data_IF_414117827720
#
_entry.id   IF_414117827720
#
_cell.length_a   1.000
_cell.length_b   1.000
_cell.length_c   1.000
_cell.angle_alpha   90.00
_cell.angle_beta   90.00
_cell.angle_gamma   90.00
#
_symmetry.space_group_name_H-M   'P 1'
#
loop_
_entity.id
_entity.type
_entity.pdbx_description
1 polymer ?
#
# COMPACT_ATOMS: atom_id res chain seq x y z
N UNK A 1 37.94 -0.65 7.42
CA UNK A 1 37.29 -1.14 8.35
C UNK A 1 36.17 -0.37 8.94
N UNK A 2 35.52 1.05 8.02
CA UNK A 2 34.64 2.08 8.72
C UNK A 2 33.51 1.07 9.18
N UNK A 3 33.31 0.88 10.83
CA UNK A 3 32.40 1.26 11.44
C UNK A 3 30.38 1.02 10.84
N UNK A 4 30.64 -0.54 10.53
CA UNK A 4 28.99 -1.17 10.55
C UNK A 4 27.96 -0.38 11.71
N UNK A 5 27.97 -0.16 12.75
CA UNK A 5 27.13 0.55 13.49
C UNK A 5 26.49 1.88 12.74
N UNK A 6 27.44 3.06 12.55
CA UNK A 6 27.37 3.88 11.68
C UNK A 6 26.94 4.30 10.14
N UNK A 7 26.92 3.15 9.21
CA UNK A 7 25.55 2.83 8.53
C UNK A 7 24.05 2.18 9.04
N UNK A 8 24.06 1.38 10.04
CA UNK A 8 22.90 1.10 10.65
C UNK A 8 22.10 2.06 11.20
N UNK A 9 22.52 3.28 11.69
CA UNK A 9 21.95 4.21 12.27
C UNK A 9 21.60 5.32 11.35
N UNK A 10 22.06 5.60 9.89
CA UNK A 10 22.13 6.02 8.84
C UNK A 10 20.62 5.39 7.79
N UNK A 11 20.85 4.25 7.86
CA UNK A 11 19.44 3.75 7.19
C UNK A 11 18.55 3.62 8.44
N UNK A 12 18.57 3.60 9.53
CA UNK A 12 17.34 4.00 10.42
C UNK A 12 16.97 5.57 10.73
N UNK A 13 17.70 6.22 10.94
CA UNK A 13 16.89 7.82 10.44
C UNK A 13 17.12 8.36 8.59
N UNK A 14 17.38 7.55 8.14
CA UNK A 14 16.93 7.95 6.58
C UNK A 14 15.16 8.08 5.81
N UNK A 15 14.41 7.46 6.51
CA UNK A 15 13.30 7.75 6.15
C UNK A 15 12.42 9.40 7.15
N UNK A 16 12.80 9.41 8.14
CA UNK A 16 12.85 10.79 8.79
C UNK A 16 13.88 11.65 7.95
N UNK A 17 14.99 11.49 8.16
CA UNK A 17 15.31 12.48 6.90
C UNK A 17 14.80 13.01 6.09
N UNK A 18 14.60 12.05 5.16
CA UNK A 18 13.72 12.24 3.40
C UNK A 18 12.53 12.52 3.87
N UNK A 19 11.65 12.51 4.75
CA UNK A 19 10.79 12.86 5.43
C UNK A 19 10.71 14.69 5.31
N UNK A 20 11.88 14.93 6.44
CA UNK A 20 12.16 16.48 6.53
C UNK A 20 12.41 17.37 5.25
N UNK A 21 13.35 16.59 4.33
CA UNK A 21 13.77 17.20 3.11
C UNK A 21 12.32 17.43 2.33
N UNK A 22 11.45 16.57 2.12
CA UNK A 22 10.06 16.80 1.47
C UNK A 22 9.32 17.72 2.05
N UNK A 23 9.03 17.64 3.24
CA UNK A 23 8.86 18.85 3.58
C UNK A 23 9.25 20.14 3.50
N UNK A 24 10.51 20.24 3.55
CA UNK A 24 11.49 21.37 3.24
C UNK A 24 10.64 22.25 1.94
N UNK A 25 10.89 20.73 0.97
CA UNK A 25 10.84 21.32 -0.33
C UNK A 25 8.97 21.97 -0.65
N UNK A 26 8.35 21.46 -0.36
CA UNK A 26 7.02 21.52 0.15
C UNK A 26 6.92 22.63 0.56
N UNK A 27 7.51 23.40 1.76
CA UNK A 27 6.95 24.25 2.30
C UNK A 27 7.80 25.62 1.22
N UNK A 28 8.82 25.55 0.41
CA UNK A 28 9.50 25.97 -0.29
C UNK A 28 8.71 26.52 -1.41
N UNK A 29 8.45 25.53 -2.15
CA UNK A 29 7.81 25.50 -3.63
C UNK A 29 6.25 26.61 -3.00
N UNK A 30 5.55 26.10 -1.80
CA UNK A 30 4.41 26.40 -1.59
C UNK A 30 4.83 27.90 -1.02
N UNK A 31 6.22 28.77 -0.65
CA UNK A 31 6.65 30.26 -0.37
C UNK A 31 6.61 30.60 -1.94
N UNK A 32 6.83 30.13 -2.80
CA UNK A 32 6.97 30.85 -4.40
C UNK A 32 5.83 30.63 -5.24
N UNK A 33 4.49 29.84 -4.75
CA UNK A 33 3.28 30.02 -5.36
C UNK A 33 2.40 30.57 -4.64
N UNK A 34 1.56 31.39 -4.93
CA UNK A 34 0.17 31.93 -4.11
C UNK A 34 -1.22 30.61 -4.40
N UNK A 35 -1.13 30.52 -2.59
CA UNK A 35 -2.03 30.15 -2.01
C UNK A 35 -3.05 29.60 -2.78
N UNK A 36 -3.79 31.36 -3.21
CA UNK A 36 -4.77 31.67 -4.02
C UNK A 36 -4.75 30.70 -5.19
N UNK A 37 -3.40 30.60 -6.33
CA UNK A 37 -3.66 29.66 -7.14
C UNK A 37 -4.11 28.40 -7.76
N UNK A 38 -3.85 27.68 -6.08
CA UNK A 38 -3.65 26.24 -5.96
C UNK A 38 -5.64 25.82 -5.12
N UNK A 39 -5.98 26.68 -5.26
CA UNK A 39 -7.88 27.00 -4.49
C UNK A 39 -8.19 27.05 -6.07
N UNK A 40 -7.82 27.77 -6.62
CA UNK A 40 -8.68 28.08 -8.05
C UNK A 40 -8.29 26.90 -8.64
N UNK A 41 -7.16 25.81 -9.32
CA UNK A 41 -7.20 24.90 -9.69
C UNK A 41 -7.89 24.00 -9.17
N UNK A 42 -8.23 23.62 -7.84
CA UNK A 42 -8.59 22.54 -7.17
C UNK A 42 -10.29 22.57 -8.07
N UNK A 43 -10.97 23.69 -8.13
CA UNK A 43 -12.53 23.78 -8.51
C UNK A 43 -12.53 23.83 -9.82
N UNK A 44 -11.54 23.35 -10.59
CA UNK A 44 -11.69 23.32 -12.03
C UNK A 44 -11.40 21.95 -12.42
N UNK A 45 -11.08 21.37 -11.36
CA UNK A 45 -11.23 19.69 -12.23
C UNK A 45 -12.22 19.02 -12.13
N UNK A 46 -12.10 18.53 -13.68
CA UNK A 46 -13.37 18.24 -14.32
C UNK A 46 -13.95 17.03 -13.11
N UNK A 47 -15.02 16.50 -12.87
CA UNK A 47 -15.66 15.49 -12.04
C UNK A 47 -15.37 14.30 -12.89
N UNK A 48 -15.31 14.51 -14.44
CA UNK A 48 -15.05 13.10 -14.58
C UNK A 48 -13.65 12.20 -14.63
N UNK A 49 -12.59 13.26 -14.58
CA UNK A 49 -11.03 12.95 -14.31
C UNK A 49 -11.40 12.34 -12.62
N UNK A 50 -12.02 12.63 -11.46
CA UNK A 50 -12.01 12.55 -10.45
C UNK A 50 -12.85 10.73 -10.51
N UNK A 51 -14.00 10.96 -11.01
CA UNK A 51 -14.01 9.44 -11.69
C UNK A 51 -13.52 8.45 -11.93
N UNK A 52 -12.57 8.98 -13.08
CA UNK A 52 -11.61 7.87 -14.02
C UNK A 52 -10.54 7.67 -12.96
N UNK A 53 -10.42 8.32 -11.79
CA UNK A 53 -9.39 8.27 -10.80
C UNK A 53 -9.93 7.02 -9.44
N UNK A 54 -11.16 7.45 -9.22
CA UNK A 54 -11.80 6.38 -9.04
C UNK A 54 -12.25 4.94 -9.21
N UNK A 55 -12.58 5.33 -10.37
CA UNK A 55 -13.25 3.89 -11.28
C UNK A 55 -11.28 3.17 -11.37
N UNK A 56 -10.11 3.52 -11.73
CA UNK A 56 -8.56 3.07 -12.29
C UNK A 56 -7.87 2.67 -10.41
N UNK A 57 -8.55 3.44 -9.16
CA UNK A 57 -8.28 2.69 -8.35
C UNK A 57 -8.78 1.43 -7.76
N UNK A 58 -10.41 1.42 -8.02
CA UNK A 58 -11.14 0.31 -7.74
C UNK A 58 -10.67 -0.77 -8.50
N UNK A 59 -10.04 -0.71 -9.97
CA UNK A 59 -9.48 -1.86 -11.12
C UNK A 59 -8.32 -2.23 -10.32
N UNK A 60 -7.39 -1.12 -10.07
CA UNK A 60 -5.71 -1.37 -9.26
C UNK A 60 -5.97 -2.29 -7.92
N UNK A 61 -6.79 -1.82 -6.86
CA UNK A 61 -7.32 -3.04 -6.39
C UNK A 61 -7.89 -4.59 -6.78
N UNK A 62 -8.72 -4.16 -7.55
CA UNK A 62 -9.41 -5.79 -8.22
C UNK A 62 -8.17 -6.45 -8.37
N UNK A 63 -7.31 -6.33 -9.46
CA UNK A 63 -6.22 -6.50 -9.90
C UNK A 63 -5.24 -7.13 -8.80
N UNK A 64 -4.72 -6.44 -7.73
CA UNK A 64 -3.90 -6.98 -6.55
C UNK A 64 -4.95 -8.00 -5.92
N UNK A 65 -6.13 -7.91 -5.92
CA UNK A 65 -7.58 -9.09 -5.24
C UNK A 65 -6.94 -10.15 -6.22
N UNK A 66 -7.01 -9.92 -7.80
CA UNK A 66 -7.35 -11.31 -8.21
C UNK A 66 -5.69 -11.74 -8.05
N UNK A 67 -4.57 -11.24 -8.29
CA UNK A 67 -3.15 -11.29 -7.84
C UNK A 67 -3.24 -12.32 -6.49
N UNK A 68 -3.74 -12.12 -5.40
CA UNK A 68 -3.93 -13.33 -4.27
C UNK A 68 -4.63 -14.17 -4.41
N UNK A 69 -6.11 -14.28 -5.35
CA UNK A 69 -6.74 -15.30 -5.56
C UNK A 69 -6.00 -16.26 -6.48
N UNK A 70 -5.29 -15.95 -7.44
CA UNK A 70 -4.58 -16.88 -8.54
C UNK A 70 -3.66 -17.46 -7.55
N UNK A 71 -2.30 -16.82 -6.91
CA UNK A 71 -1.53 -17.51 -5.69
C UNK A 71 -2.45 -18.45 -5.11
N UNK A 72 -3.67 -18.25 -4.08
CA UNK A 72 -4.27 -18.94 -3.60
C UNK A 72 -4.62 -20.51 -4.59
N UNK A 73 -4.86 -19.63 -5.48
CA UNK A 73 -5.43 -21.60 -6.16
C UNK A 73 -3.92 -22.46 -7.27
N UNK A 74 -3.32 -21.23 -7.08
CA UNK A 74 -1.92 -21.71 -7.37
C UNK A 74 -1.02 -22.75 -6.27
N UNK A 75 -1.55 -22.37 -5.02
CA UNK A 75 -1.09 -23.25 -4.42
C UNK A 75 -2.41 -24.78 -3.74
N UNK A 76 -3.11 -24.18 -4.72
CA UNK A 76 -4.35 -25.91 -4.22
C UNK A 76 -5.39 -25.42 -3.55
N UNK A 77 -5.36 -24.36 -2.85
CA UNK A 77 -6.42 -23.50 -1.68
C UNK A 77 -8.12 -23.24 -2.97
N UNK A 78 -8.54 -23.99 -3.44
CA UNK A 78 -9.86 -23.79 -4.22
C UNK A 78 -11.08 -23.48 -3.82
N UNK A 79 -11.26 -24.21 -2.29
CA UNK A 79 -12.54 -23.92 -1.67
C UNK A 79 -12.39 -22.58 -1.06
N UNK A 80 -11.69 -21.36 -1.07
CA UNK A 80 -11.88 -20.46 -0.74
C UNK A 80 -12.76 -19.44 -1.78
N UNK A 81 -14.33 -18.83 -1.61
CA UNK A 81 -14.99 -18.19 -1.94
C UNK A 81 -14.36 -16.77 -2.50
N UNK A 82 -14.19 -16.82 -3.54
CA UNK A 82 -14.28 -15.13 -4.02
C UNK A 82 -13.85 -13.84 -3.35
N UNK A 83 -15.42 -13.86 -2.79
CA UNK A 83 -15.94 -12.53 -1.93
C UNK A 83 -14.68 -12.53 -1.01
N UNK A 84 -14.37 -13.72 -0.04
CA UNK A 84 -13.54 -13.81 0.98
C UNK A 84 -12.15 -13.38 0.42
N UNK A 85 -11.77 -13.87 -0.36
CA UNK A 85 -10.38 -13.15 -0.60
C UNK A 85 -10.24 -11.48 -1.33
N UNK A 86 -11.46 -11.11 -2.12
CA UNK A 86 -11.49 -9.61 -2.56
C UNK A 86 -11.79 -8.80 -0.55
N UNK A 87 -12.55 -9.58 -0.02
CA UNK A 87 -12.55 -8.11 1.24
C UNK A 87 -10.78 -8.15 2.17
N UNK A 88 -10.74 -9.64 1.89
CA UNK A 88 -9.55 -9.63 2.68
C UNK A 88 -8.13 -8.97 2.30
N UNK A 89 -7.80 -9.09 0.80
CA UNK A 89 -6.87 -8.24 -0.02
C UNK A 89 -7.48 -7.16 0.27
N UNK A 90 -8.69 -6.42 -0.19
CA UNK A 90 -8.98 -4.74 -0.14
C UNK A 90 -8.66 -4.39 1.14
N UNK A 91 -8.88 -4.85 2.50
CA UNK A 91 -8.64 -4.27 3.60
C UNK A 91 -6.85 -4.26 4.20
N UNK A 92 -6.50 -5.94 3.64
CA UNK A 92 -4.76 -5.69 3.99
C UNK A 92 -4.56 -4.61 3.18
N UNK A 93 -4.89 -4.29 1.94
CA UNK A 93 -3.99 -3.34 0.94
C UNK A 93 -4.59 -2.08 1.38
N UNK A 94 -5.23 -1.45 2.12
CA UNK A 94 -5.99 -0.78 1.73
C UNK A 94 -4.72 0.30 3.30
N UNK A 95 -5.36 -0.89 4.88
CA UNK A 95 -4.08 -0.66 5.97
C UNK A 95 -2.61 -0.31 4.91
N UNK A 96 -2.28 -1.72 4.57
CA UNK A 96 -1.07 -1.27 4.47
C UNK A 96 -0.10 0.05 3.30
N UNK A 97 -1.18 0.54 2.53
CA UNK A 97 -1.01 1.88 1.58
C UNK A 97 -0.83 2.80 2.85
N UNK A 98 -1.19 2.67 3.81
CA UNK A 98 -1.40 3.99 4.78
C UNK A 98 -0.30 4.03 6.05
N UNK A 99 -0.06 2.74 6.32
CA UNK A 99 0.57 2.36 7.78
C UNK A 99 2.61 2.30 7.55
N UNK A 100 2.61 2.68 5.94
CA UNK A 100 3.61 2.51 5.84
C UNK A 100 5.28 0.66 5.81
N UNK A 101 4.66 -0.20 6.96
CA UNK A 101 5.08 -0.53 7.53
C UNK A 101 4.00 -2.16 6.95
N UNK A 102 3.71 -2.15 5.37
CA UNK A 102 3.17 -3.07 4.55
C UNK A 102 3.00 -4.68 5.03
N UNK A 103 4.27 -4.98 5.88
CA UNK A 103 4.30 -6.51 6.39
C UNK A 103 3.34 -6.79 7.89
N UNK A 104 4.29 -5.68 8.48
CA UNK A 104 3.46 -5.48 9.57
C UNK A 104 1.85 -5.18 9.61
N UNK A 105 1.65 -4.73 9.12
CA UNK A 105 0.51 -4.44 8.93
C UNK A 105 -0.70 -5.69 8.08
N UNK A 106 -0.58 -4.68 6.63
CA UNK A 106 -0.98 -5.46 6.04
C UNK A 106 -0.97 -7.21 5.96
N UNK A 107 0.23 -7.48 6.00
CA UNK A 107 0.72 -9.36 6.03
C UNK A 107 0.04 -10.05 7.29
N UNK A 108 -0.33 -9.19 8.67
CA UNK A 108 -0.88 -9.55 9.50
C UNK A 108 -1.88 -9.71 9.19
N UNK A 109 -2.87 -8.96 8.59
CA UNK A 109 -4.60 -8.99 8.62
C UNK A 109 -4.32 -10.32 7.70
N UNK A 110 -3.95 -10.38 6.65
CA UNK A 110 -3.54 -11.87 5.53
C UNK A 110 -3.41 -12.89 5.92
N UNK A 111 -2.53 -12.90 7.30
CA UNK A 111 -2.45 -13.93 7.92
C UNK A 111 -3.50 -14.90 8.99
N UNK A 112 -4.17 -13.71 9.41
CA UNK A 112 -5.47 -13.56 10.49
C UNK A 112 -6.50 -14.65 9.98
N UNK A 113 -6.82 -13.63 8.18
CA UNK A 113 -7.88 -13.69 7.62
C UNK A 113 -7.55 -15.09 6.80
N UNK A 114 -6.62 -15.59 6.26
CA UNK A 114 -6.51 -16.90 5.86
C UNK A 114 -6.19 -18.42 6.48
N UNK A 115 -5.42 -17.80 7.51
CA UNK A 115 -5.39 -18.49 8.58
C UNK A 115 -6.76 -19.44 9.33
N UNK A 116 -7.67 -18.09 9.45
CA UNK A 116 -9.00 -18.68 9.81
C UNK A 116 -10.01 -19.26 8.54
N UNK A 117 -9.43 -19.52 7.65
CA UNK A 117 -9.92 -20.14 5.98
C UNK A 117 -8.46 -21.16 5.66
N UNK A 118 -8.05 -21.54 6.97
CA UNK A 118 -7.47 -22.84 6.91
C UNK A 118 -6.12 -22.75 6.21
N UNK A 119 -5.89 -21.70 5.38
CA UNK A 119 -4.75 -21.63 5.01
C UNK A 119 -3.07 -21.65 5.89
N UNK A 120 -2.12 -22.39 5.48
CA UNK A 120 -0.65 -22.49 5.95
C UNK A 120 -0.16 -21.56 6.18
N UNK A 121 0.38 -21.15 7.03
CA UNK A 121 1.50 -19.83 7.36
C UNK A 121 2.52 -19.68 7.10
N UNK A 122 2.99 -20.82 5.83
CA UNK A 122 3.87 -20.75 4.86
C UNK A 122 3.64 -20.50 3.70
N UNK A 123 2.12 -21.05 3.34
CA UNK A 123 1.44 -20.41 2.45
C UNK A 123 0.92 -18.89 2.12
N UNK A 124 0.70 -18.33 3.10
CA UNK A 124 0.60 -17.10 3.16
C UNK A 124 1.66 -16.29 2.65
N UNK A 125 2.75 -16.71 3.37
CA UNK A 125 4.41 -15.67 2.97
C UNK A 125 4.29 -16.04 1.85
N UNK A 126 4.34 -17.64 1.10
CA UNK A 126 4.40 -17.77 -0.68
C UNK A 126 3.63 -16.34 -1.16
N UNK A 127 2.59 -16.06 -1.05
CA UNK A 127 1.47 -15.55 -1.60
C UNK A 127 1.89 -14.33 -1.58
N UNK A 128 2.61 -13.75 -0.29
CA UNK A 128 3.39 -12.09 -0.15
C UNK A 128 4.55 -12.17 -0.92
N UNK A 129 5.42 -13.18 -1.09
CA UNK A 129 6.47 -12.62 -1.62
C UNK A 129 6.20 -13.41 -3.48
N UNK A 130 5.22 -13.93 -4.04
CA UNK A 130 4.83 -14.25 -5.37
C UNK A 130 5.07 -12.73 -5.85
#
# INVERSE_FOLDING_TARGET
>A
MLKQPFLKKIIQYAPVILFCIALFIIHKELETHEFSGLLKHWNNIPWSIALMACGLTLASYLFLTLYDALALRSLGYRNIKYRYILFTSFVSFAISNNTGHAWASGGSIRYRFYQKMGVQGWDIAKISAF
#
